data_IF_246031293648
#
_entry.id   IF_246031293648
#
_cell.length_a   1.000
_cell.length_b   1.000
_cell.length_c   1.000
_cell.angle_alpha   90.00
_cell.angle_beta   90.00
_cell.angle_gamma   90.00
#
_symmetry.space_group_name_H-M   'P 1'
#
loop_
_entity.id
_entity.type
_entity.pdbx_description
1 polymer ?
#
# COMPACT_ATOMS: atom_id res chain seq x y z
N UNK A 1 -17.23 4.71 -30.09
CA UNK A 1 -17.31 4.30 -31.97
C UNK A 1 -17.81 2.32 -31.96
N UNK A 2 -18.44 1.94 -32.94
CA UNK A 2 -19.47 0.66 -33.06
C UNK A 2 -18.11 -0.22 -33.35
N UNK A 3 -17.78 -1.20 -32.13
CA UNK A 3 -17.07 -2.27 -32.09
C UNK A 3 -17.91 -3.26 -32.78
N UNK A 4 -17.30 -3.94 -33.92
CA UNK A 4 -17.99 -4.90 -34.60
C UNK A 4 -17.36 -6.34 -34.45
N UNK A 5 -17.90 -7.49 -34.07
CA UNK A 5 -16.79 -9.02 -34.35
C UNK A 5 -16.19 -8.94 -35.27
N UNK A 6 -14.88 -9.79 -35.01
CA UNK A 6 -13.71 -9.50 -35.41
C UNK A 6 -13.24 -10.69 -35.32
N UNK A 7 -12.61 -11.41 -36.57
CA UNK A 7 -12.08 -13.04 -36.54
C UNK A 7 -10.62 -12.92 -36.36
N UNK A 8 -9.67 -13.48 -35.82
CA UNK A 8 -8.14 -13.28 -35.89
C UNK A 8 -7.57 -14.48 -35.79
N UNK A 9 -6.43 -15.05 -36.27
CA UNK A 9 -5.48 -16.17 -36.27
C UNK A 9 -4.73 -16.16 -35.09
N UNK A 10 -4.96 -17.52 -34.16
CA UNK A 10 -3.80 -17.23 -32.86
C UNK A 10 -2.53 -18.18 -33.55
N UNK A 11 -1.42 -17.19 -33.03
CA UNK A 11 -0.14 -17.13 -33.63
C UNK A 11 0.04 -18.93 -32.66
N UNK A 12 0.06 -19.28 -32.00
CA UNK A 12 0.31 -20.48 -31.55
C UNK A 12 -0.67 -21.59 -32.13
N UNK A 13 -1.44 -22.10 -32.27
CA UNK A 13 -2.65 -22.68 -32.89
C UNK A 13 -3.04 -22.64 -33.81
N UNK A 14 -2.57 -22.09 -34.87
CA UNK A 14 -2.96 -21.43 -36.37
C UNK A 14 -4.55 -21.08 -36.64
N UNK A 15 -5.70 -21.52 -35.43
CA UNK A 15 -6.73 -21.16 -35.46
C UNK A 15 -7.29 -20.20 -35.16
N UNK A 16 -8.15 -20.02 -36.19
CA UNK A 16 -9.41 -18.36 -35.95
C UNK A 16 -9.59 -18.55 -35.01
N UNK A 17 -10.14 -17.77 -34.03
CA UNK A 17 -11.01 -17.53 -33.28
C UNK A 17 -11.89 -15.48 -32.97
N UNK A 18 -12.58 -15.30 -32.46
CA UNK A 18 -13.66 -14.25 -32.64
C UNK A 18 -13.45 -13.68 -31.60
N UNK A 19 -13.13 -12.13 -32.10
CA UNK A 19 -12.63 -11.35 -30.98
C UNK A 19 -14.02 -10.10 -30.92
N UNK A 20 -14.81 -10.62 -30.00
CA UNK A 20 -16.33 -9.89 -29.56
C UNK A 20 -16.15 -8.29 -29.76
N UNK A 21 -17.53 -7.90 -29.97
CA UNK A 21 -17.42 -6.31 -29.50
C UNK A 21 -17.19 -6.46 -28.15
N UNK A 22 -17.85 -6.75 -27.25
CA UNK A 22 -17.31 -7.01 -25.65
C UNK A 22 -16.61 -6.67 -25.10
N UNK A 23 -14.96 -7.77 -26.21
CA UNK A 23 -13.83 -7.63 -25.62
C UNK A 23 -13.19 -6.66 -26.05
N UNK A 24 -13.50 -6.16 -27.46
CA UNK A 24 -12.86 -4.91 -28.01
C UNK A 24 -13.15 -3.35 -27.23
N UNK A 25 -14.41 -3.25 -26.21
CA UNK A 25 -15.47 -2.58 -25.17
C UNK A 25 -14.01 -2.94 -24.08
N UNK A 26 -13.68 -4.26 -23.56
CA UNK A 26 -13.18 -4.46 -22.38
C UNK A 26 -11.47 -3.46 -23.00
N UNK A 27 -11.18 -4.16 -24.02
CA UNK A 27 -9.36 -3.34 -24.92
C UNK A 27 -9.21 -2.07 -24.08
N UNK A 28 -10.09 -1.48 -24.80
CA UNK A 28 -10.72 0.21 -25.36
C UNK A 28 -10.68 0.88 -23.90
N UNK A 29 -11.49 -0.03 -22.53
CA UNK A 29 -11.39 0.57 -21.23
C UNK A 29 -10.41 0.59 -20.69
N UNK A 30 -9.75 -0.54 -20.61
CA UNK A 30 -8.32 -1.02 -20.29
C UNK A 30 -7.16 0.19 -20.88
N UNK A 31 -7.52 1.03 -22.48
CA UNK A 31 -6.13 1.19 -22.59
C UNK A 31 -5.15 0.50 -23.16
N UNK A 32 -5.97 -0.56 -23.46
CA UNK A 32 -5.01 -1.92 -24.57
C UNK A 32 -5.14 -1.48 -25.99
N UNK A 33 -4.39 -1.17 -26.45
CA UNK A 33 -4.30 -0.63 -27.99
C UNK A 33 -4.21 -1.64 -28.93
N UNK A 34 -3.94 -2.86 -28.26
CA UNK A 34 -3.12 -4.07 -29.48
C UNK A 34 -3.92 -4.97 -29.39
N UNK A 35 -4.46 -5.87 -30.26
CA UNK A 35 -5.40 -6.95 -30.25
C UNK A 35 -4.78 -8.23 -29.93
N UNK A 36 -5.62 -8.97 -29.68
CA UNK A 36 -5.23 -10.42 -29.08
C UNK A 36 -4.76 -11.40 -30.02
N UNK A 37 -3.63 -11.36 -29.85
CA UNK A 37 -2.30 -12.29 -31.03
C UNK A 37 -2.53 -13.64 -30.83
N UNK A 38 -3.39 -14.17 -29.66
CA UNK A 38 -3.52 -15.77 -28.77
C UNK A 38 -4.93 -15.64 -28.36
N UNK A 39 -5.56 -17.10 -29.09
CA UNK A 39 -6.79 -17.33 -28.67
C UNK A 39 -6.87 -17.78 -27.14
N UNK A 40 -8.34 -17.42 -26.70
CA UNK A 40 -8.66 -17.87 -25.25
C UNK A 40 -8.14 -19.12 -24.53
N UNK A 41 -8.08 -20.13 -25.43
CA UNK A 41 -7.69 -21.57 -25.06
C UNK A 41 -5.98 -21.65 -25.20
N UNK A 42 -5.24 -21.13 -25.81
CA UNK A 42 -3.73 -21.02 -25.76
C UNK A 42 -3.10 -19.91 -24.49
N UNK A 43 -4.18 -19.15 -24.18
CA UNK A 43 -4.11 -18.03 -23.44
C UNK A 43 -3.94 -18.77 -21.79
N UNK A 44 -4.98 -19.61 -21.75
CA UNK A 44 -5.21 -20.03 -20.23
C UNK A 44 -4.22 -21.26 -20.35
N UNK A 45 -4.08 -22.05 -21.46
CA UNK A 45 -3.06 -23.29 -21.05
C UNK A 45 -1.83 -22.32 -20.31
N UNK A 46 -1.22 -21.08 -21.05
CA UNK A 46 -0.38 -20.60 -20.92
C UNK A 46 -0.24 -20.61 -19.49
N UNK A 47 -1.39 -20.06 -18.55
CA UNK A 47 -1.58 -19.19 -17.43
C UNK A 47 -1.30 -20.30 -16.65
N UNK A 48 -2.50 -21.72 -16.96
CA UNK A 48 -1.66 -23.01 -16.18
C UNK A 48 -0.43 -23.13 -16.01
N UNK A 49 0.29 -23.26 -17.44
CA UNK A 49 1.44 -23.54 -17.41
C UNK A 49 2.47 -22.88 -17.12
N UNK A 50 2.33 -21.68 -16.60
CA UNK A 50 3.04 -20.46 -15.43
C UNK A 50 2.56 -21.48 -14.60
N UNK A 51 3.55 -22.07 -13.78
CA UNK A 51 3.25 -22.82 -12.24
C UNK A 51 2.86 -21.84 -11.26
N UNK A 52 1.29 -21.99 -10.89
CA UNK A 52 1.06 -21.21 -9.95
C UNK A 52 1.40 -21.44 -8.80
N UNK A 53 2.37 -22.48 -8.86
CA UNK A 53 3.68 -22.58 -7.74
C UNK A 53 4.75 -21.32 -7.93
N UNK A 54 4.31 -19.72 -7.32
CA UNK A 54 5.12 -19.05 -7.40
C UNK A 54 4.30 -18.83 -5.85
N UNK A 55 3.51 -19.16 -4.85
CA UNK A 55 3.61 -19.00 -3.24
C UNK A 55 4.61 -19.95 -2.61
N UNK A 56 5.48 -20.53 -3.05
CA UNK A 56 6.64 -21.14 -2.17
C UNK A 56 7.67 -21.04 -3.21
N UNK A 57 8.25 -19.99 -4.12
CA UNK A 57 9.69 -19.57 -4.50
C UNK A 57 10.14 -18.93 -3.18
N UNK A 58 10.81 -19.49 -2.19
CA UNK A 58 11.35 -18.33 -1.07
C UNK A 58 12.20 -17.63 -2.12
N UNK A 59 12.21 -16.29 -1.83
CA UNK A 59 12.72 -14.85 -2.10
C UNK A 59 13.61 -15.06 -1.24
N UNK A 60 14.40 -15.91 -1.88
CA UNK A 60 16.09 -15.55 -1.18
C UNK A 60 16.75 -14.75 -1.90
N UNK A 61 16.68 -13.45 -1.45
CA UNK A 61 16.94 -12.56 -1.57
C UNK A 61 17.11 -11.53 -3.13
N UNK A 62 16.90 -10.44 -3.23
CA UNK A 62 16.59 -9.03 -4.24
C UNK A 62 18.21 -9.64 -4.75
N UNK A 63 19.48 -10.89 -5.06
CA UNK A 63 20.44 -10.42 -5.51
C UNK A 63 20.38 -11.25 -7.11
N UNK A 64 19.62 -11.85 -7.46
CA UNK A 64 19.66 -12.39 -8.90
C UNK A 64 18.48 -11.78 -9.69
N UNK A 65 18.72 -10.43 -10.17
CA UNK A 65 18.21 -10.12 -11.42
C UNK A 65 18.08 -11.09 -12.25
N UNK A 66 17.09 -11.28 -12.62
CA UNK A 66 16.88 -11.96 -14.24
C UNK A 66 17.70 -11.04 -15.38
N UNK A 67 18.86 -10.74 -15.88
CA UNK A 67 19.02 -9.42 -16.74
C UNK A 67 20.32 -9.24 -17.35
N UNK A 68 21.48 -9.81 -16.26
CA UNK A 68 22.89 -9.56 -16.39
C UNK A 68 23.60 -8.56 -17.01
N UNK A 69 22.90 -7.55 -16.17
CA UNK A 69 23.71 -5.87 -16.38
C UNK A 69 24.01 -5.52 -14.73
N UNK A 70 25.61 -5.41 -14.68
CA UNK A 70 25.97 -5.09 -13.51
C UNK A 70 25.59 -6.04 -12.33
N UNK A 71 27.11 -6.49 -11.77
CA UNK A 71 26.50 -6.77 -10.50
C UNK A 71 26.35 -6.09 -9.10
N UNK A 72 25.41 -5.85 -8.85
CA UNK A 72 24.80 -4.90 -7.58
C UNK A 72 26.53 -4.63 -6.37
N UNK A 73 27.22 -3.74 -6.49
CA UNK A 73 27.85 -3.22 -5.94
C UNK A 73 28.08 -3.63 -4.00
N UNK A 74 28.48 -4.42 -3.55
CA UNK A 74 27.98 -5.15 -1.71
C UNK A 74 29.13 -3.56 -1.39
N UNK A 75 28.39 -2.79 -0.08
CA UNK A 75 29.42 -1.71 0.39
C UNK A 75 29.21 -2.09 1.73
N UNK A 76 30.41 -1.95 2.53
CA UNK A 76 31.21 -2.57 3.98
C UNK A 76 30.45 -1.63 4.90
N UNK A 77 29.26 -1.80 5.87
CA UNK A 77 29.39 -1.42 7.27
C UNK A 77 29.22 -1.96 8.26
N UNK A 78 29.59 -1.38 9.42
CA UNK A 78 29.85 -2.07 10.85
C UNK A 78 28.44 -2.32 11.56
N UNK A 79 28.76 -3.23 11.81
CA UNK A 79 26.78 -3.57 13.13
C UNK A 79 26.93 -2.79 13.78
N UNK A 80 25.78 -2.28 14.20
CA UNK A 80 25.49 -0.90 15.53
C UNK A 80 25.57 -2.26 16.99
N UNK A 81 25.31 -3.39 16.72
CA UNK A 81 25.43 -4.32 17.56
C UNK A 81 26.51 -4.84 17.95
N UNK A 82 27.36 -5.63 17.40
CA UNK A 82 28.56 -6.34 17.47
C UNK A 82 29.72 -5.49 17.32
N UNK A 83 29.77 -4.62 16.36
CA UNK A 83 30.79 -4.10 15.70
C UNK A 83 31.58 -4.74 14.13
N UNK A 84 31.13 -5.99 14.14
CA UNK A 84 31.70 -6.72 13.42
C UNK A 84 31.16 -6.19 11.77
N UNK A 85 32.10 -5.91 10.53
CA UNK A 85 32.27 -5.63 9.46
C UNK A 85 31.27 -6.66 8.72
N UNK A 86 30.04 -6.01 8.09
CA UNK A 86 29.17 -6.78 6.83
C UNK A 86 29.12 -6.17 5.75
N UNK A 87 28.56 -6.88 4.38
CA UNK A 87 28.79 -6.46 3.47
C UNK A 87 27.13 -6.07 3.23
N UNK A 88 26.56 -5.24 2.95
CA UNK A 88 25.30 -4.98 2.68
C UNK A 88 24.66 -4.17 1.16
N UNK A 89 24.15 -4.37 0.73
CA UNK A 89 23.52 -4.23 -0.65
C UNK A 89 23.06 -2.35 -0.95
N UNK A 90 23.33 -1.92 0.11
CA UNK A 90 22.39 -0.92 -0.02
C UNK A 90 23.61 0.43 0.75
N UNK A 91 23.90 1.59 0.22
CA UNK A 91 24.87 2.29 0.45
C UNK A 91 24.16 2.93 2.31
N UNK A 92 24.93 2.78 3.37
CA UNK A 92 24.78 3.08 4.55
C UNK A 92 24.52 4.72 4.88
N UNK A 93 22.86 5.11 4.89
CA UNK A 93 22.80 6.57 5.68
C UNK A 93 23.21 6.91 6.70
N UNK A 94 23.56 6.17 7.24
CA UNK A 94 23.47 6.65 9.00
C UNK A 94 22.34 7.02 9.77
N UNK A 95 21.62 6.83 8.99
CA UNK A 95 20.15 7.50 9.50
C UNK A 95 19.22 6.17 10.02
N UNK A 96 19.61 4.83 9.57
CA UNK A 96 19.07 3.91 10.24
C UNK A 96 20.27 2.51 10.67
N UNK A 97 20.12 2.09 11.83
CA UNK A 97 21.35 0.98 11.79
C UNK A 97 21.52 -0.06 11.43
N UNK A 98 22.54 -0.11 11.05
CA UNK A 98 23.16 -1.67 10.43
C UNK A 98 23.31 -2.62 10.93
N UNK A 99 22.71 -4.43 10.69
CA UNK A 99 22.93 -4.96 11.29
C UNK A 99 23.41 -5.67 10.63
N UNK A 100 24.08 -7.33 11.32
CA UNK A 100 24.67 -8.37 10.72
C UNK A 100 23.19 -9.17 10.75
N UNK A 101 23.50 -10.79 10.13
CA UNK A 101 22.15 -11.60 9.64
C UNK A 101 22.12 -12.02 11.18
N UNK A 102 22.76 -12.55 12.09
CA UNK A 102 22.35 -12.58 13.43
C UNK A 102 21.69 -11.98 14.61
N UNK A 103 22.14 -10.48 14.50
CA UNK A 103 21.95 -9.58 15.22
C UNK A 103 20.84 -9.03 15.08
N UNK A 104 20.07 -9.22 13.51
CA UNK A 104 19.26 -8.55 13.14
C UNK A 104 17.79 -9.56 13.10
N UNK A 105 18.00 -10.69 13.23
CA UNK A 105 17.05 -12.12 13.72
C UNK A 105 16.88 -12.02 15.11
N UNK A 106 17.92 -11.63 16.18
CA UNK A 106 17.36 -11.16 17.27
C UNK A 106 16.71 -10.06 17.45
N UNK A 107 17.11 -9.21 16.81
CA UNK A 107 16.20 -7.56 16.67
C UNK A 107 15.06 -7.84 16.25
N UNK A 108 14.81 -8.64 15.02
CA UNK A 108 13.97 -8.65 14.60
C UNK A 108 12.61 -9.64 15.81
N UNK A 109 13.01 -10.44 16.04
CA UNK A 109 12.27 -11.18 17.28
C UNK A 109 11.90 -10.49 18.22
N UNK A 110 12.69 -9.65 19.38
CA UNK A 110 12.08 -8.53 20.00
C UNK A 110 11.35 -7.49 19.51
N UNK A 111 11.80 -6.97 18.39
CA UNK A 111 10.94 -5.59 17.59
C UNK A 111 9.34 -6.60 17.56
N UNK A 112 9.37 -8.02 17.33
CA UNK A 112 8.15 -8.90 16.79
C UNK A 112 7.26 -8.74 17.89
N UNK A 113 8.24 -9.15 19.63
CA UNK A 113 7.37 -9.78 20.68
C UNK A 113 7.11 -8.09 21.32
N UNK A 114 7.54 -6.89 21.07
CA UNK A 114 7.10 -5.60 21.48
C UNK A 114 6.11 -5.18 20.59
N UNK A 115 5.85 -5.38 19.39
CA UNK A 115 4.93 -5.34 18.48
C UNK A 115 3.41 -5.77 18.72
N UNK A 116 4.00 -6.81 19.74
CA UNK A 116 2.47 -8.10 19.90
C UNK A 116 2.22 -7.71 21.01
N UNK A 117 3.31 -7.01 22.13
CA UNK A 117 2.99 -6.58 23.15
C UNK A 117 2.25 -5.23 23.40
N UNK A 118 2.09 -4.44 22.30
CA UNK A 118 1.88 -3.15 22.20
C UNK A 118 0.97 -3.52 21.62
N UNK A 119 0.86 -4.26 20.72
CA UNK A 119 -1.20 -4.76 19.79
C UNK A 119 -1.88 -5.14 20.91
N UNK A 120 -1.24 -5.94 21.65
CA UNK A 120 -2.72 -6.39 22.89
C UNK A 120 -3.03 -5.26 23.99
N UNK A 121 -1.81 -4.27 24.32
CA UNK A 121 -2.17 -3.37 25.33
C UNK A 121 -2.62 -2.69 24.30
N UNK A 122 -2.52 -1.94 23.36
CA UNK A 122 -3.34 -1.18 22.37
C UNK A 122 -4.99 -1.62 22.34
N UNK A 123 -4.77 -2.65 22.04
CA UNK A 123 -6.54 -3.58 21.53
C UNK A 123 -7.06 -3.11 23.25
N UNK A 124 -6.47 -3.45 24.40
CA UNK A 124 -6.85 -3.25 26.01
C UNK A 124 -7.32 -2.06 26.10
N UNK A 125 -6.35 -1.04 25.51
CA UNK A 125 -6.88 0.50 25.88
C UNK A 125 -8.15 0.53 25.56
N UNK A 126 -8.25 0.19 24.13
CA UNK A 126 -9.18 0.08 22.83
C UNK A 126 -10.62 -0.74 23.75
N UNK A 127 -10.70 -1.25 24.24
CA UNK A 127 -11.72 -1.75 24.87
C UNK A 127 -12.11 -1.39 26.33
N UNK A 128 -11.11 -1.07 26.81
CA UNK A 128 -11.57 -0.17 28.09
C UNK A 128 -12.06 1.22 27.61
N UNK A 129 -11.76 1.75 26.97
CA UNK A 129 -12.63 2.88 26.09
C UNK A 129 -13.48 3.11 26.31
N UNK A 130 -13.70 1.79 24.99
CA UNK A 130 -15.60 1.43 24.85
C UNK A 130 -16.18 0.59 26.24
N UNK A 131 -15.67 0.33 27.37
CA UNK A 131 -16.18 0.02 28.76
C UNK A 131 -17.03 1.06 29.78
N UNK A 132 -16.01 2.01 29.21
CA UNK A 132 -16.27 3.78 29.97
C UNK A 132 -17.06 4.00 29.06
N UNK A 133 -17.17 4.27 27.89
CA UNK A 133 -18.30 5.25 27.26
C UNK A 133 -19.73 4.50 27.24
N UNK A 134 -20.29 2.60 27.41
CA UNK A 134 -21.39 2.29 27.63
C UNK A 134 -21.88 2.81 29.24
N UNK A 135 -20.79 2.66 30.23
CA UNK A 135 -21.83 2.67 31.41
C UNK A 135 -21.98 4.04 32.08
N UNK A 136 -21.84 5.07 31.02
CA UNK A 136 -22.62 6.75 31.25
C UNK A 136 -23.82 6.91 30.37
N UNK A 137 -24.15 5.68 29.90
CA UNK A 137 -25.56 5.68 29.31
C UNK A 137 -26.73 4.94 29.73
N UNK A 138 -26.77 4.52 31.16
CA UNK A 138 -27.78 3.69 32.10
C UNK A 138 -28.13 4.43 33.00
N UNK A 139 -28.12 5.82 33.01
CA UNK A 139 -28.27 7.47 33.96
C UNK A 139 -29.01 7.91 33.41
N UNK A 140 -28.87 8.60 32.09
CA UNK A 140 -29.79 9.59 31.71
C UNK A 140 -31.12 9.04 30.45
N UNK A 141 -31.60 8.71 30.96
CA UNK A 141 -33.46 8.82 30.57
C UNK A 141 -33.21 10.14 28.99
N UNK A 142 -33.87 10.08 28.20
CA UNK A 142 -33.79 10.71 26.95
C UNK A 142 -34.54 12.03 27.53
N UNK A 143 -33.86 13.07 27.68
CA UNK A 143 -34.70 14.23 27.65
C UNK A 143 -35.50 14.48 26.70
N UNK A 144 -36.32 14.44 26.45
CA UNK A 144 -37.57 14.80 25.65
C UNK A 144 -37.54 15.94 25.04
N UNK A 145 -36.52 16.54 23.80
CA UNK A 145 -36.41 17.67 23.30
C UNK A 145 -37.77 17.76 22.50
N UNK A 146 -38.61 18.65 22.97
CA UNK A 146 -40.06 19.24 22.18
C UNK A 146 -39.20 20.16 21.63
N UNK A 147 -38.88 20.43 20.36
CA UNK A 147 -38.58 21.78 19.42
C UNK A 147 -40.06 21.93 19.26
N UNK A 148 -40.51 23.38 19.79
CA UNK A 148 -41.48 23.92 19.22
C UNK A 148 -41.37 24.86 17.95
N UNK A 149 -42.07 23.96 16.82
CA UNK A 149 -42.09 24.46 15.29
C UNK A 149 -42.88 25.96 15.17
N UNK A 150 -42.16 27.04 15.78
CA UNK A 150 -42.19 28.50 15.36
C UNK A 150 -40.84 29.38 14.84
N UNK A 151 -40.83 30.10 14.22
CA UNK A 151 -39.61 30.51 13.09
C UNK A 151 -39.13 29.91 11.66
N UNK A 152 -39.41 29.47 11.46
CA UNK A 152 -38.92 29.03 10.25
C UNK A 152 -39.10 29.86 9.34
N UNK A 153 -38.37 31.10 9.76
CA UNK A 153 -37.78 31.95 8.25
C UNK A 153 -36.69 33.23 9.00
N UNK A 154 -35.97 32.87 9.50
CA UNK A 154 -34.23 33.61 9.51
C UNK A 154 -32.83 32.59 9.63
N UNK A 155 -33.44 33.02 8.62
CA UNK A 155 -31.94 31.88 7.60
C UNK A 155 -31.23 32.37 6.59
N UNK A 156 -30.98 33.86 6.65
CA UNK A 156 -30.10 34.33 6.10
C UNK A 156 -29.99 35.63 6.23
N UNK A 157 -28.21 35.84 5.92
CA UNK A 157 -26.99 36.45 6.23
C UNK A 157 -26.65 36.51 7.98
N UNK A 158 -25.31 35.75 8.08
CA UNK A 158 -24.18 35.87 8.49
C UNK A 158 -23.20 35.19 7.87
N UNK A 159 -22.85 34.94 6.83
CA UNK A 159 -21.67 34.51 6.45
C UNK A 159 -20.38 34.78 7.63
N UNK A 160 -19.51 33.63 7.99
CA UNK A 160 -18.34 34.13 8.87
C UNK A 160 -17.90 32.67 8.53
N UNK A 161 -16.69 33.77 7.25
CA UNK A 161 -15.66 32.98 7.17
C UNK A 161 -14.67 31.77 8.29
N UNK A 162 -14.93 30.87 7.67
CA UNK A 162 -13.36 29.79 8.74
C UNK A 162 -12.26 30.27 8.30
N UNK A 163 -11.53 30.86 9.37
CA UNK A 163 -10.25 31.16 9.82
C UNK A 163 -9.92 30.03 10.41
N UNK A 164 -8.76 29.66 9.00
CA UNK A 164 -7.93 28.15 9.21
C UNK A 164 -6.74 29.04 9.36
N UNK A 165 -6.59 28.10 10.74
CA UNK A 165 -5.14 28.81 11.21
C UNK A 165 -3.91 26.91 10.61
N UNK A 166 -3.41 27.53 9.77
CA UNK A 166 -2.48 27.05 9.70
C UNK A 166 -0.82 27.07 9.95
N UNK A 167 -0.36 26.33 10.98
CA UNK A 167 0.52 26.31 11.56
C UNK A 167 1.82 26.59 10.49
N UNK A 168 2.15 27.62 10.05
CA UNK A 168 3.76 27.70 9.15
C UNK A 168 5.28 27.09 10.12
N UNK A 169 5.85 26.18 9.62
CA UNK A 169 7.05 25.68 9.62
C UNK A 169 7.91 26.88 10.39
N UNK A 170 8.64 26.11 11.23
CA UNK A 170 9.82 26.73 11.16
C UNK A 170 11.04 26.16 10.36
N UNK A 171 10.83 26.39 9.17
CA UNK A 171 12.21 26.06 8.10
C UNK A 171 13.37 27.68 8.47
N UNK A 172 14.75 27.13 8.31
CA UNK A 172 15.77 27.29 8.79
C UNK A 172 15.78 28.39 7.68
N UNK A 173 17.44 29.45 8.09
CA UNK A 173 18.66 29.60 7.10
C UNK A 173 18.90 31.01 6.69
N UNK A 174 19.44 31.64 6.90
CA UNK A 174 20.39 32.37 6.10
C UNK A 174 20.32 33.93 5.51
N UNK A 175 20.51 34.73 5.97
CA UNK A 175 21.60 35.78 5.73
C UNK A 175 22.33 36.68 6.22
N UNK A 176 24.07 36.66 6.38
CA UNK A 176 24.85 37.21 6.80
C UNK A 176 25.68 38.36 5.67
N UNK A 177 25.05 39.73 6.12
CA UNK A 177 25.79 40.92 5.31
C UNK A 177 25.50 42.34 6.02
N UNK A 178 26.13 42.70 6.67
CA UNK A 178 26.64 43.77 6.71
C UNK A 178 27.30 44.31 8.14
#
# INVERSE_FOLDING_TARGET
MAFNDRELTCRDCGSSFVFTSGEQEFYATKGLEHDPVRCPSCRQTRKLLRPEDREETPTFGVYVSWGGRTPRQLHVAACHQCGQTTEVPFVPRGDRPVYCSNCYNDVRQKMEAQEAVEAEASAARISAAAGHAASALEGAGPARVVVRDDDADKIFEAGATATLVVDPADEDDLDSDQ
#
